data_IF_994237828403
#
_entry.id   IF_994237828403
#
_cell.length_a   1.000
_cell.length_b   1.000
_cell.length_c   1.000
_cell.angle_alpha   90.00
_cell.angle_beta   90.00
_cell.angle_gamma   90.00
#
_symmetry.space_group_name_H-M   'P 1'
#
loop_
_entity.id
_entity.type
_entity.pdbx_description
1 polymer ?
#
# COMPACT_ATOMS: atom_id res chain seq x y z
N UNK A 1 13.46 -21.51 -12.88
CA UNK A 1 12.94 -20.12 -13.21
C UNK A 1 13.48 -18.72 -12.10
N UNK A 2 14.45 -17.85 -13.01
CA UNK A 2 15.30 -17.02 -12.45
C UNK A 2 14.24 -16.08 -10.62
N UNK A 3 15.01 -16.51 -9.65
CA UNK A 3 14.90 -15.69 -8.50
C UNK A 3 15.02 -14.23 -9.26
N UNK A 4 14.33 -12.91 -9.56
CA UNK A 4 14.53 -11.47 -9.83
C UNK A 4 15.74 -11.25 -8.45
N UNK A 5 16.33 -10.57 -9.21
CA UNK A 5 17.09 -10.03 -8.35
C UNK A 5 16.82 -9.12 -7.62
N UNK A 6 16.25 -9.14 -6.07
CA UNK A 6 15.78 -8.31 -5.29
C UNK A 6 16.50 -7.19 -5.22
N UNK A 7 16.50 -5.77 -6.03
CA UNK A 7 16.71 -4.53 -6.00
C UNK A 7 16.68 -4.13 -4.93
N UNK A 8 17.69 -3.44 -4.49
CA UNK A 8 17.91 -2.50 -2.78
C UNK A 8 17.28 -1.00 -3.09
N UNK A 9 17.06 -0.23 -2.07
CA UNK A 9 16.55 1.09 -2.66
C UNK A 9 18.31 2.05 -1.94
N UNK A 10 18.77 2.77 -2.77
CA UNK A 10 19.92 2.86 -2.26
C UNK A 10 19.48 5.02 -2.21
N UNK A 11 18.66 5.30 -2.46
CA UNK A 11 18.44 6.36 -2.82
C UNK A 11 17.30 6.36 -2.97
N UNK A 12 16.37 8.06 -2.90
CA UNK A 12 14.68 8.35 -2.80
C UNK A 12 15.09 9.86 -3.45
N UNK A 13 14.63 10.57 -4.54
CA UNK A 13 14.40 11.98 -5.00
C UNK A 13 12.98 12.26 -5.32
N UNK A 14 12.52 13.58 -4.59
CA UNK A 14 11.23 14.14 -5.86
C UNK A 14 11.68 15.37 -6.47
N UNK A 15 11.11 15.50 -8.11
CA UNK A 15 11.47 16.74 -8.54
C UNK A 15 10.16 16.87 -9.50
N UNK A 16 9.86 18.26 -8.90
CA UNK A 16 8.80 19.36 -9.68
C UNK A 16 9.12 19.98 -10.78
N UNK A 17 8.58 19.57 -11.68
CA UNK A 17 8.73 20.07 -13.07
C UNK A 17 7.32 21.85 -13.07
N UNK A 18 7.93 23.21 -13.55
CA UNK A 18 6.59 24.20 -13.42
C UNK A 18 7.11 24.77 -15.42
N UNK A 19 5.77 25.07 -15.51
CA UNK A 19 6.39 25.83 -16.91
C UNK A 19 6.99 26.81 -16.89
N UNK A 20 7.29 27.87 -15.70
CA UNK A 20 8.06 28.52 -15.86
C UNK A 20 9.27 28.50 -15.02
N UNK A 21 9.74 27.72 -14.19
CA UNK A 21 11.00 27.12 -13.60
C UNK A 21 11.36 25.90 -14.26
N UNK A 22 12.42 26.07 -15.33
CA UNK A 22 12.86 24.52 -15.73
C UNK A 22 13.56 23.71 -14.64
N UNK A 23 13.23 22.46 -14.28
CA UNK A 23 14.21 21.76 -13.58
C UNK A 23 15.82 22.01 -13.33
N UNK A 24 16.03 22.12 -12.01
CA UNK A 24 17.33 22.58 -12.20
C UNK A 24 18.64 21.62 -12.48
N UNK A 25 18.21 20.27 -12.85
CA UNK A 25 19.01 19.45 -13.08
C UNK A 25 17.75 17.86 -13.13
N UNK A 26 17.65 16.93 -14.43
CA UNK A 26 16.97 16.00 -14.72
C UNK A 26 17.87 15.02 -13.80
N UNK A 27 17.40 13.74 -13.14
CA UNK A 27 18.41 12.93 -12.80
C UNK A 27 18.10 11.86 -13.83
N UNK A 28 19.62 11.55 -13.32
CA UNK A 28 20.29 10.26 -14.61
C UNK A 28 19.57 9.29 -14.58
N UNK A 29 19.01 9.41 -16.14
CA UNK A 29 18.40 7.73 -16.34
C UNK A 29 18.90 6.52 -16.01
N UNK A 30 20.60 6.77 -16.12
CA UNK A 30 21.19 5.25 -15.63
C UNK A 30 21.01 5.28 -14.77
N UNK A 31 20.72 5.81 -13.82
CA UNK A 31 20.53 5.79 -12.40
C UNK A 31 19.39 5.77 -11.44
N UNK A 32 18.24 6.96 -11.84
CA UNK A 32 17.10 7.39 -11.40
C UNK A 32 16.39 6.39 -12.36
N UNK A 33 15.45 5.97 -11.00
CA UNK A 33 13.73 4.92 -11.65
C UNK A 33 13.26 5.92 -11.72
N UNK A 34 12.14 6.75 -12.90
CA UNK A 34 10.96 6.96 -12.17
C UNK A 34 9.95 6.38 -11.32
N UNK A 35 8.60 6.63 -10.71
CA UNK A 35 7.21 6.13 -10.57
C UNK A 35 7.10 6.60 -11.50
N UNK A 36 5.85 6.02 -12.38
CA UNK A 36 5.27 6.30 -13.41
C UNK A 36 3.48 6.79 -12.46
N UNK A 37 4.10 8.04 -11.60
CA UNK A 37 2.75 8.33 -10.83
C UNK A 37 3.00 9.82 -11.05
N UNK A 38 2.54 11.03 -11.75
CA UNK A 38 2.28 12.62 -11.27
C UNK A 38 1.88 12.53 -10.15
N UNK A 39 2.28 13.34 -9.19
CA UNK A 39 2.35 13.38 -7.95
C UNK A 39 0.83 14.41 -7.98
N UNK A 40 0.77 15.40 -8.93
CA UNK A 40 -0.32 16.02 -8.78
C UNK A 40 -1.73 15.32 -9.42
N UNK A 41 -1.49 14.12 -9.84
CA UNK A 41 -2.81 12.99 -11.15
C UNK A 41 -3.29 14.08 -11.93
N UNK A 42 -2.32 14.78 -12.52
CA UNK A 42 -2.49 15.47 -13.71
C UNK A 42 -3.46 17.07 -13.76
N UNK A 43 -4.05 16.87 -12.07
CA UNK A 43 -4.78 18.33 -11.89
C UNK A 43 -4.03 19.75 -12.04
N UNK A 44 -2.58 19.98 -11.44
CA UNK A 44 -1.94 21.36 -11.72
C UNK A 44 -1.36 21.23 -12.82
N UNK A 45 -1.14 22.63 -13.16
CA UNK A 45 -0.50 22.58 -14.43
C UNK A 45 1.31 22.56 -14.50
N UNK A 46 1.61 22.01 -13.14
CA UNK A 46 2.98 21.37 -12.41
C UNK A 46 2.52 19.95 -12.09
N UNK A 47 3.99 19.48 -12.83
CA UNK A 47 3.79 17.90 -12.32
C UNK A 47 5.23 17.63 -11.50
N UNK A 48 5.07 16.74 -10.34
CA UNK A 48 5.72 15.91 -9.86
C UNK A 48 6.19 14.47 -9.86
N UNK A 49 6.99 14.39 -9.90
CA UNK A 49 7.78 12.80 -9.93
C UNK A 49 9.03 12.09 -8.86
N UNK A 50 8.39 11.38 -8.67
CA UNK A 50 9.52 10.04 -7.85
C UNK A 50 10.38 9.16 -8.05
N UNK A 51 11.50 9.27 -7.87
CA UNK A 51 12.88 9.03 -8.26
C UNK A 51 13.56 8.02 -7.38
N UNK A 52 13.84 6.82 -7.64
CA UNK A 52 14.16 5.60 -6.99
C UNK A 52 15.71 4.67 -7.79
N UNK A 53 16.58 5.54 -6.62
CA UNK A 53 18.23 5.07 -7.23
C UNK A 53 17.83 3.76 -6.35
N UNK A 54 18.27 2.19 -7.37
CA UNK A 54 18.28 0.57 -7.26
C UNK A 54 19.41 0.39 -7.20
N UNK A 55 19.98 -0.77 -6.60
CA UNK A 55 21.17 -1.66 -7.20
C UNK A 55 21.05 -2.54 -6.83
N UNK A 56 21.84 -3.49 -7.49
CA UNK A 56 21.57 -4.97 -7.71
C UNK A 56 23.09 -5.52 -5.74
N UNK A 57 21.83 -6.46 -5.45
CA UNK A 57 22.76 -6.78 -4.01
C UNK A 57 23.97 -7.29 -4.62
N UNK A 58 24.53 -7.96 -5.20
CA UNK A 58 25.93 -8.80 -5.89
C UNK A 58 26.67 -7.44 -6.34
N UNK A 59 26.33 -6.55 -6.55
CA UNK A 59 27.41 -5.68 -6.85
C UNK A 59 27.83 -4.43 -5.89
N UNK A 60 26.81 -4.84 -4.63
CA UNK A 60 27.16 -3.61 -3.40
C UNK A 60 28.60 -3.93 -2.75
N UNK A 61 29.16 -2.52 -2.77
CA UNK A 61 30.45 -2.83 -2.16
C UNK A 61 29.92 -1.97 -1.05
N UNK A 62 31.56 -2.13 -0.16
CA UNK A 62 31.35 -1.35 1.54
C UNK A 62 31.15 0.23 1.58
N UNK A 63 31.81 0.62 0.43
CA UNK A 63 31.22 2.08 0.14
C UNK A 63 29.58 2.25 -0.38
N UNK A 64 28.86 1.61 -0.41
CA UNK A 64 27.64 1.92 -1.24
C UNK A 64 26.81 2.47 0.21
N UNK A 65 25.75 2.78 0.08
CA UNK A 65 24.80 3.24 0.93
C UNK A 65 23.52 2.72 0.76
N UNK A 66 22.85 2.16 1.78
CA UNK A 66 21.67 1.58 1.99
C UNK A 66 20.52 2.70 2.44
N UNK A 67 19.36 2.85 2.20
CA UNK A 67 18.47 2.99 2.48
C UNK A 67 17.55 2.02 4.19
N UNK A 68 17.52 2.42 4.89
CA UNK A 68 16.89 1.92 6.09
C UNK A 68 15.41 2.03 6.64
N UNK A 69 15.27 3.34 6.46
CA UNK A 69 13.84 3.85 6.69
C UNK A 69 13.88 5.09 5.94
N UNK A 70 12.65 5.72 5.59
CA UNK A 70 11.68 6.65 5.41
C UNK A 70 10.48 7.23 5.72
N UNK A 71 11.08 8.64 6.34
CA UNK A 71 9.91 9.31 6.97
C UNK A 71 9.66 10.71 5.94
N UNK A 72 8.27 11.03 6.40
CA UNK A 72 7.71 11.89 5.98
C UNK A 72 7.05 12.96 6.70
N UNK A 73 7.57 14.07 6.37
CA UNK A 73 7.00 15.52 7.61
C UNK A 73 7.97 16.47 8.23
N UNK A 74 8.07 16.41 9.54
CA UNK A 74 9.29 17.08 10.10
C UNK A 74 10.17 16.66 10.35
N UNK A 75 11.48 17.74 10.56
CA UNK A 75 12.31 16.88 11.00
C UNK A 75 12.67 16.10 12.07
N UNK A 76 13.11 14.72 11.64
CA UNK A 76 13.39 13.83 13.04
C UNK A 76 14.25 14.38 14.06
N UNK A 77 13.39 14.33 15.06
CA UNK A 77 14.22 15.41 16.33
C UNK A 77 15.77 14.67 17.20
N UNK A 78 16.10 12.92 17.16
CA UNK A 78 17.02 12.97 17.70
C UNK A 78 17.48 11.46 17.06
N UNK A 79 18.43 11.45 17.48
CA UNK A 79 19.78 10.11 17.41
C UNK A 79 19.70 9.10 16.15
N UNK A 80 19.98 10.12 14.78
CA UNK A 80 20.59 9.32 13.41
C UNK A 80 20.18 10.60 12.55
N UNK A 81 22.07 10.59 11.48
CA UNK A 81 21.99 11.15 10.49
C UNK A 81 21.14 11.49 9.71
N UNK A 82 19.68 11.80 9.76
CA UNK A 82 18.93 11.45 8.48
C UNK A 82 18.72 12.76 7.51
N UNK A 83 19.06 11.93 6.60
CA UNK A 83 19.20 12.74 4.52
C UNK A 83 17.92 13.52 4.93
N UNK A 84 17.85 14.65 4.48
CA UNK A 84 16.80 15.54 3.67
C UNK A 84 16.31 15.64 2.07
N UNK A 85 15.40 15.15 1.86
CA UNK A 85 15.20 15.69 0.18
C UNK A 85 13.46 16.33 0.13
N UNK A 86 13.54 16.86 -1.61
CA UNK A 86 12.77 17.51 -1.61
C UNK A 86 11.02 17.05 -0.86
N UNK A 87 9.92 17.71 -1.10
CA UNK A 87 9.00 16.82 -0.24
C UNK A 87 8.16 16.38 1.26
N UNK A 88 9.34 17.01 1.98
CA UNK A 88 9.73 16.34 3.18
C UNK A 88 9.64 15.31 3.72
N UNK A 89 11.15 14.88 2.89
CA UNK A 89 11.35 13.22 2.76
C UNK A 89 12.52 13.30 3.74
N UNK A 90 12.67 12.53 4.64
CA UNK A 90 13.94 11.86 5.33
C UNK A 90 13.94 10.58 5.05
N UNK A 91 15.42 10.31 4.79
CA UNK A 91 16.23 9.13 4.93
C UNK A 91 17.08 8.54 5.77
N UNK A 92 16.77 7.57 5.98
CA UNK A 92 17.93 7.03 7.03
C UNK A 92 19.10 6.02 6.36
N UNK A 93 19.81 6.36 6.31
CA UNK A 93 21.23 5.57 5.39
C UNK A 93 22.02 5.07 6.16
N UNK A 94 22.68 3.94 5.73
CA UNK A 94 24.23 3.41 6.23
C UNK A 94 24.22 2.82 5.24
N UNK A 95 26.26 2.93 5.77
CA UNK A 95 26.52 1.40 4.33
C UNK A 95 26.65 0.48 4.56
N UNK A 96 26.78 -0.05 3.05
CA UNK A 96 26.24 -1.98 3.03
C UNK A 96 27.22 -2.19 4.37
N UNK A 97 27.00 -3.26 5.41
CA UNK A 97 27.80 -4.37 6.09
C UNK A 97 27.85 -5.51 5.32
N UNK A 98 27.57 -5.73 4.79
CA UNK A 98 27.57 -7.34 3.39
C UNK A 98 26.45 -7.67 3.99
N UNK A 99 25.15 -7.67 4.90
CA UNK A 99 23.89 -7.94 4.92
C UNK A 99 22.99 -7.13 4.70
N UNK A 100 21.86 -7.56 4.32
CA UNK A 100 21.03 -7.01 3.47
C UNK A 100 19.79 -7.86 4.90
N UNK A 101 19.28 -7.00 5.83
CA UNK A 101 18.54 -7.31 6.81
C UNK A 101 17.18 -6.90 6.43
N UNK A 102 16.24 -7.24 7.48
CA UNK A 102 14.80 -7.05 7.24
C UNK A 102 14.27 -5.33 7.51
N UNK A 103 15.40 -4.35 7.61
CA UNK A 103 15.13 -2.98 8.15
C UNK A 103 15.30 -2.56 6.71
N UNK A 104 16.14 -3.08 5.50
CA UNK A 104 16.42 -2.20 3.85
C UNK A 104 15.33 -2.13 3.46
N UNK A 105 15.11 -1.26 3.01
CA UNK A 105 13.83 -0.64 2.14
C UNK A 105 14.33 -1.32 0.47
N UNK A 106 13.45 -1.50 0.34
CA UNK A 106 13.89 -2.70 -1.33
C UNK A 106 12.89 -2.54 -2.37
N UNK A 107 11.28 -1.66 -2.25
CA UNK A 107 10.61 -1.13 -2.78
C UNK A 107 9.68 0.07 -2.37
N UNK A 108 9.75 1.31 -2.86
CA UNK A 108 8.52 2.60 -2.61
C UNK A 108 7.83 2.55 -3.89
N UNK A 109 6.80 2.88 -3.76
CA UNK A 109 5.72 3.68 -4.64
C UNK A 109 4.85 4.83 -3.42
N UNK A 110 3.96 4.96 -4.23
CA UNK A 110 3.11 6.06 -3.78
C UNK A 110 1.68 6.60 -4.14
N UNK A 111 1.09 5.90 -2.78
CA UNK A 111 -0.74 5.92 -3.06
C UNK A 111 -1.23 7.53 -3.02
N UNK A 112 -2.51 7.74 -3.00
CA UNK A 112 -3.51 8.70 -3.11
C UNK A 112 -4.48 8.84 -2.09
N UNK A 113 -5.30 10.01 -1.97
CA UNK A 113 -6.33 9.69 -1.07
C UNK A 113 -5.94 9.86 0.25
N UNK A 114 -7.13 9.86 1.23
CA UNK A 114 -7.18 9.95 2.23
C UNK A 114 -7.51 9.17 2.92
N UNK A 115 -8.19 8.48 2.24
CA UNK A 115 -8.47 7.22 2.72
C UNK A 115 -7.90 5.52 2.49
N UNK A 116 -6.57 6.07 2.11
CA UNK A 116 -5.27 5.50 1.05
C UNK A 116 -5.06 4.58 1.66
N UNK A 117 -5.13 2.96 1.38
CA UNK A 117 -4.57 1.95 2.00
C UNK A 117 -3.43 0.87 1.22
N UNK A 118 -2.61 0.52 1.95
CA UNK A 118 -1.57 -0.75 0.99
C UNK A 118 -1.93 -2.32 1.78
N UNK A 119 -2.82 -2.84 0.99
CA UNK A 119 -3.28 -4.47 1.59
C UNK A 119 -2.26 -5.23 1.06
N UNK A 120 -0.83 -4.88 -0.23
CA UNK A 120 -0.12 -5.69 0.10
C UNK A 120 0.92 -6.10 1.27
N UNK A 121 1.10 -7.43 1.79
CA UNK A 121 1.77 -7.92 2.80
C UNK A 121 3.05 -7.42 2.99
N UNK A 122 3.47 -6.73 4.31
CA UNK A 122 4.85 -6.15 4.34
C UNK A 122 5.09 -4.70 3.71
N UNK A 123 4.29 -4.36 3.37
CA UNK A 123 4.21 -2.85 2.62
C UNK A 123 3.48 -2.03 3.54
N UNK A 124 4.30 -0.80 3.99
CA UNK A 124 3.64 0.48 4.80
C UNK A 124 3.20 1.98 4.05
N UNK A 125 2.43 1.69 4.73
CA UNK A 125 1.98 3.25 4.24
C UNK A 125 2.03 4.30 4.80
N UNK A 126 2.88 5.60 4.36
CA UNK A 126 2.78 6.41 5.20
C UNK A 126 1.78 7.49 5.96
N UNK A 127 1.76 7.58 7.20
CA UNK A 127 0.86 8.43 7.06
C UNK A 127 0.69 9.80 6.85
N UNK A 128 1.68 10.44 7.00
CA UNK A 128 1.88 11.32 6.86
C UNK A 128 2.19 12.15 4.86
N UNK A 129 1.38 12.97 4.28
CA UNK A 129 1.68 12.84 3.16
C UNK A 129 2.65 13.78 2.69
N UNK A 130 3.39 13.65 1.27
CA UNK A 130 4.80 14.05 0.64
C UNK A 130 4.18 15.61 0.93
N UNK A 131 4.88 16.39 1.60
CA UNK A 131 5.05 18.16 1.58
C UNK A 131 5.32 18.38 0.39
N UNK A 132 4.22 18.50 -1.05
CA UNK A 132 4.15 19.24 -2.09
C UNK A 132 2.77 19.94 -2.18
N UNK A 133 2.74 20.89 -2.70
CA UNK A 133 1.43 22.02 -2.55
C UNK A 133 0.51 21.30 -4.16
N UNK A 134 0.09 20.02 -3.44
CA UNK A 134 -0.91 19.10 -4.30
C UNK A 134 -2.48 19.68 -3.48
N UNK A 135 -3.48 19.07 -4.38
CA UNK A 135 -4.66 19.15 -3.97
C UNK A 135 -5.23 18.42 -2.75
N UNK A 136 -5.71 19.03 -1.78
CA UNK A 136 -5.66 18.55 -0.60
C UNK A 136 -7.03 17.36 -0.10
N UNK A 137 -7.68 17.10 -1.49
CA UNK A 137 -8.52 15.78 -1.43
C UNK A 137 -8.00 14.62 -1.80
N UNK A 138 -6.89 14.68 -2.52
CA UNK A 138 -5.72 13.67 -3.37
C UNK A 138 -4.55 13.78 -2.71
N UNK A 139 -4.42 13.73 -1.22
CA UNK A 139 -2.75 13.73 -0.63
C UNK A 139 -2.15 12.43 -1.45
N UNK A 140 -0.70 12.84 -1.51
CA UNK A 140 0.49 11.82 -1.73
C UNK A 140 1.28 11.09 -1.01
N UNK A 141 0.78 9.85 -0.80
CA UNK A 141 1.63 9.42 0.43
C UNK A 141 2.84 8.10 0.00
N UNK A 142 3.72 8.05 0.77
CA UNK A 142 4.85 7.11 0.29
C UNK A 142 3.99 5.71 0.94
N UNK A 143 4.20 4.52 -0.21
CA UNK A 143 4.56 3.35 0.68
C UNK A 143 5.94 2.52 0.51
N UNK A 144 6.01 1.97 1.16
CA UNK A 144 7.72 1.03 1.26
C UNK A 144 7.58 -0.16 1.71
N UNK A 145 8.35 -0.96 1.38
CA UNK A 145 8.65 -2.64 1.59
C UNK A 145 10.01 -2.66 1.82
N UNK A 146 10.31 -2.85 3.40
CA UNK A 146 11.18 -3.26 4.05
C UNK A 146 11.62 -5.03 4.00
N UNK A 147 12.85 -4.87 3.57
CA UNK A 147 13.23 -6.67 3.61
C UNK A 147 13.49 -6.90 2.32
N UNK A 148 14.03 -7.98 2.31
CA UNK A 148 14.16 -8.95 1.23
C UNK A 148 12.77 -9.86 1.07
N UNK A 149 12.05 -10.01 -0.46
CA UNK A 149 11.13 -10.58 -0.59
C UNK A 149 11.79 -12.08 -0.32
N UNK A 150 11.93 -12.68 0.70
CA UNK A 150 11.97 -13.97 1.22
C UNK A 150 10.87 -14.86 0.27
N UNK A 151 11.14 -15.94 -0.32
CA UNK A 151 10.17 -16.80 -1.28
C UNK A 151 8.77 -17.02 -0.34
N UNK A 152 7.93 -16.73 -0.90
CA UNK A 152 6.43 -16.74 -0.81
C UNK A 152 6.92 -17.81 0.03
N UNK A 153 6.30 -17.97 1.84
CA UNK A 153 6.41 -18.73 2.85
C UNK A 153 6.05 -20.67 2.05
N UNK A 154 6.39 -21.03 2.32
CA UNK A 154 5.37 -22.38 1.87
C UNK A 154 4.25 -22.36 2.34
N UNK A 155 3.69 -21.57 3.38
CA UNK A 155 2.30 -21.25 4.02
C UNK A 155 1.34 -21.01 2.74
N UNK A 156 0.65 -21.69 2.46
CA UNK A 156 -0.69 -21.36 2.37
C UNK A 156 -1.31 -20.53 1.32
N UNK A 157 -1.57 -20.81 -0.16
CA UNK A 157 -2.69 -20.91 -0.70
C UNK A 157 -3.50 -22.09 -0.06
N UNK A 158 -4.57 -21.65 0.62
CA UNK A 158 -5.17 -22.82 1.47
C UNK A 158 -5.84 -22.92 0.40
N UNK A 159 -5.86 -24.49 0.09
CA UNK A 159 -6.66 -25.23 -1.32
C UNK A 159 -8.17 -25.34 -0.76
N UNK A 160 -8.59 -24.78 -1.97
CA UNK A 160 -10.12 -24.44 -1.83
C UNK A 160 -11.00 -26.25 -1.40
N UNK A 161 -11.06 -25.74 -0.43
CA UNK A 161 -12.24 -27.17 0.22
C UNK A 161 -13.33 -26.96 0.27
N UNK A 162 -14.38 -28.06 0.23
CA UNK A 162 -15.10 -27.75 1.13
C UNK A 162 -15.12 -27.84 2.66
N UNK A 163 -15.64 -27.12 3.31
CA UNK A 163 -15.55 -27.42 4.92
C UNK A 163 -16.31 -28.51 5.54
N UNK A 164 -15.53 -29.16 6.65
CA UNK A 164 -15.53 -30.18 7.68
C UNK A 164 -17.46 -30.27 7.68
N UNK A 165 -18.29 -28.82 7.79
CA UNK A 165 -19.73 -28.97 7.82
C UNK A 165 -20.60 -29.24 6.38
N UNK A 166 -19.48 -29.78 5.04
CA UNK A 166 -20.23 -30.19 3.78
C UNK A 166 -20.69 -28.81 2.50
N UNK A 167 -20.04 -27.64 3.35
CA UNK A 167 -20.56 -26.45 2.42
C UNK A 167 -19.01 -25.54 2.11
N UNK A 168 -19.07 -24.59 0.74
CA UNK A 168 -18.39 -23.82 0.47
C UNK A 168 -19.25 -22.52 0.00
N UNK A 169 -18.88 -21.78 0.63
CA UNK A 169 -19.22 -20.21 0.54
C UNK A 169 -18.22 -19.12 -0.18
N UNK A 170 -18.83 -18.65 -1.47
CA UNK A 170 -18.60 -17.81 -2.39
C UNK A 170 -19.03 -16.23 -2.24
N UNK A 171 -18.27 -15.57 -1.93
CA UNK A 171 -18.84 -13.98 -1.99
C UNK A 171 -18.60 -13.24 -3.09
N UNK A 172 -19.18 -12.90 -3.83
CA UNK A 172 -18.92 -12.21 -5.19
C UNK A 172 -19.32 -10.75 -5.39
N UNK A 173 -18.30 -10.29 -5.42
CA UNK A 173 -18.48 -8.75 -5.43
C UNK A 173 -18.25 -7.94 -7.03
N UNK A 174 -19.10 -7.17 -7.17
CA UNK A 174 -19.14 -6.01 -8.60
C UNK A 174 -19.20 -5.19 -8.54
N UNK A 175 -18.96 -4.12 -9.47
CA UNK A 175 -19.83 -2.82 -9.65
C UNK A 175 -19.25 -1.66 -8.16
N UNK A 176 -18.18 -1.66 -7.65
CA UNK A 176 -17.53 -0.84 -6.77
C UNK A 176 -17.67 0.67 -6.92
N UNK A 177 -16.93 0.49 -8.45
CA UNK A 177 -17.13 1.82 -8.89
C UNK A 177 -16.05 2.76 -8.19
N UNK A 178 -14.87 2.32 -7.37
CA UNK A 178 -13.92 3.20 -6.35
C UNK A 178 -13.67 4.36 -7.51
N UNK A 179 -12.67 5.01 -6.64
CA UNK A 179 -12.19 6.20 -7.25
C UNK A 179 -11.27 6.74 -6.31
N UNK A 180 -10.04 7.78 -6.61
CA UNK A 180 -8.88 7.49 -5.95
C UNK A 180 -9.04 7.76 -4.41
N UNK A 181 -9.87 9.47 -4.25
CA UNK A 181 -10.00 9.22 -3.22
C UNK A 181 -11.18 9.05 -2.17
N UNK A 182 -12.34 9.73 -1.27
CA UNK A 182 -13.57 8.90 -1.12
C UNK A 182 -14.63 8.81 -1.50
N UNK A 183 -14.66 9.52 -2.77
CA UNK A 183 -16.00 9.29 -3.42
C UNK A 183 -16.93 10.58 -2.79
N UNK A 184 -18.16 11.33 -3.94
CA UNK A 184 -19.41 11.59 -2.92
C UNK A 184 -20.67 11.17 -3.48
N UNK A 185 -21.64 10.45 -2.37
CA UNK A 185 -22.82 10.08 -2.27
C UNK A 185 -23.84 10.89 -2.10
N UNK A 186 -24.59 10.82 -3.36
CA UNK A 186 -25.93 12.24 -3.26
C UNK A 186 -27.15 11.36 -3.23
N UNK A 187 -27.33 10.52 -3.48
CA UNK A 187 -28.48 9.75 -3.48
C UNK A 187 -28.87 8.32 -2.71
N UNK A 188 -28.16 8.56 -1.54
CA UNK A 188 -28.47 7.11 -0.47
C UNK A 188 -29.51 7.71 0.42
N UNK A 189 -30.70 6.56 0.53
CA UNK A 189 -31.90 6.72 0.75
C UNK A 189 -31.80 5.79 1.99
N UNK A 190 -32.66 5.49 3.15
CA UNK A 190 -32.84 5.37 4.47
C UNK A 190 -33.86 4.13 3.98
N UNK A 191 -33.91 2.82 5.01
CA UNK A 191 -34.46 1.52 5.26
C UNK A 191 -35.99 2.59 4.84
N UNK A 192 -36.82 3.52 5.09
CA UNK A 192 -37.82 3.90 4.74
C UNK A 192 -37.97 4.62 3.50
N UNK A 193 -36.90 4.71 2.39
CA UNK A 193 -37.07 5.79 1.42
C UNK A 193 -37.02 7.18 1.34
N UNK A 194 -36.46 7.86 2.72
CA UNK A 194 -36.13 9.01 2.65
C UNK A 194 -34.56 9.00 2.25
N UNK A 195 -34.43 10.62 1.22
CA UNK A 195 -33.02 10.35 0.91
C UNK A 195 -32.42 11.05 2.62
N UNK A 196 -31.15 10.71 2.17
CA UNK A 196 -29.90 10.93 3.16
C UNK A 196 -28.84 11.87 2.54
N UNK A 197 -28.51 12.88 3.66
CA UNK A 197 -27.35 13.33 3.09
C UNK A 197 -26.53 13.29 2.20
N UNK A 198 -25.81 14.11 1.74
CA UNK A 198 -24.30 13.66 1.08
C UNK A 198 -23.41 13.18 1.70
N UNK A 199 -22.82 12.18 1.33
CA UNK A 199 -21.46 11.79 2.46
C UNK A 199 -20.24 10.91 1.44
N UNK A 200 -19.33 10.45 1.85
CA UNK A 200 -18.20 9.57 1.46
C UNK A 200 -19.01 8.54 0.55
N UNK A 201 -18.47 7.95 -0.41
CA UNK A 201 -18.75 7.05 -1.27
C UNK A 201 -18.43 5.34 -0.70
N UNK A 202 -16.75 6.00 -0.84
CA UNK A 202 -16.37 4.76 -1.02
C UNK A 202 -15.95 4.16 0.68
N UNK A 203 -15.52 5.08 1.56
CA UNK A 203 -15.20 4.30 2.78
C UNK A 203 -17.21 3.36 3.17
N UNK A 204 -18.05 3.62 2.63
CA UNK A 204 -19.45 2.87 2.80
C UNK A 204 -19.25 1.91 2.14
N UNK A 205 -18.97 1.64 0.86
CA UNK A 205 -18.68 0.53 0.32
C UNK A 205 -17.48 -0.57 0.88
N UNK A 206 -16.80 -0.07 1.17
CA UNK A 206 -15.49 -0.83 1.96
C UNK A 206 -15.98 -1.38 3.22
N UNK A 207 -16.48 -0.22 3.97
CA UNK A 207 -17.58 -0.76 5.13
C UNK A 207 -18.83 -2.05 5.16
N UNK A 208 -19.28 -2.12 4.10
CA UNK A 208 -20.41 -2.87 3.52
C UNK A 208 -19.58 -3.75 3.17
N UNK A 209 -18.62 -3.88 2.30
CA UNK A 209 -17.76 -5.27 1.83
C UNK A 209 -17.18 -6.21 3.27
N UNK A 210 -16.88 -5.45 4.29
CA UNK A 210 -16.03 -5.67 5.51
C UNK A 210 -17.37 -6.55 6.19
N UNK A 211 -18.40 -6.09 6.42
CA UNK A 211 -19.43 -6.68 7.01
C UNK A 211 -19.68 -7.74 6.84
N UNK A 212 -20.07 -7.60 5.53
CA UNK A 212 -20.09 -9.01 4.82
C UNK A 212 -19.43 -9.87 4.76
N UNK A 213 -18.31 -9.80 4.66
CA UNK A 213 -17.04 -10.79 4.74
C UNK A 213 -16.98 -11.35 6.17
N UNK A 214 -17.49 -10.45 7.38
CA UNK A 214 -17.18 -10.69 8.80
C UNK A 214 -18.29 -11.91 9.04
N UNK A 215 -19.65 -11.52 8.43
CA UNK A 215 -20.74 -12.31 8.71
C UNK A 215 -20.64 -13.56 7.97
N UNK A 216 -20.46 -13.33 6.78
CA UNK A 216 -20.58 -14.51 5.81
C UNK A 216 -18.92 -15.77 5.88
N UNK A 217 -17.88 -15.29 5.83
CA UNK A 217 -16.79 -16.04 6.19
C UNK A 217 -16.61 -17.01 4.99
N UNK A 218 -16.55 -16.51 3.91
CA UNK A 218 -16.28 -16.92 2.61
C UNK A 218 -15.25 -17.67 2.64
N UNK A 219 -15.18 -19.05 1.91
CA UNK A 219 -14.21 -19.81 1.53
C UNK A 219 -13.41 -18.95 0.25
N UNK A 220 -14.39 -18.66 -0.70
CA UNK A 220 -13.69 -17.64 -2.01
C UNK A 220 -14.38 -16.56 -2.12
N UNK A 221 -13.57 -15.44 -2.30
CA UNK A 221 -14.24 -13.70 -3.05
C UNK A 221 -13.50 -13.92 -4.50
N UNK A 222 -14.99 -13.68 -5.30
CA UNK A 222 -14.97 -13.29 -6.67
C UNK A 222 -15.25 -11.96 -6.95
N UNK A 223 -14.37 -11.36 -8.00
CA UNK A 223 -14.44 -9.87 -8.16
C UNK A 223 -14.50 -10.16 -9.75
N UNK A 224 -16.13 -9.33 -10.07
CA UNK A 224 -16.74 -10.25 -10.98
C UNK A 224 -16.72 -8.74 -12.39
N UNK A 225 -16.22 -7.34 -12.03
CA UNK A 225 -15.90 -6.26 -12.71
C UNK A 225 -16.20 -4.91 -12.59
N UNK A 226 -16.22 -3.85 -12.79
CA UNK A 226 -16.26 -2.44 -12.33
C UNK A 226 -16.23 -2.06 -10.74
N UNK A 227 -14.72 -2.59 -10.15
CA UNK A 227 -14.53 -2.11 -9.43
C UNK A 227 -14.37 -0.79 -9.73
N UNK A 228 -14.05 0.03 -10.99
CA UNK A 228 -12.89 1.10 -10.63
C UNK A 228 -14.01 2.17 -11.26
N UNK A 229 -14.77 3.04 -10.80
CA UNK A 229 -15.34 4.44 -11.57
C UNK A 229 -14.13 4.60 -13.26
N UNK A 230 -14.94 5.50 -13.67
CA UNK A 230 -14.27 6.02 -15.23
C UNK A 230 -13.43 7.06 -14.36
N UNK A 231 -14.18 7.80 -13.59
CA UNK A 231 -13.06 9.20 -13.07
C UNK A 231 -12.13 9.03 -12.18
N UNK A 232 -10.96 7.87 -12.11
CA UNK A 232 -10.35 7.55 -11.23
C UNK A 232 -8.96 7.71 -11.55
N UNK A 233 -8.31 8.85 -11.18
CA UNK A 233 -7.27 9.22 -11.29
C UNK A 233 -5.76 8.19 -10.82
N UNK A 234 -6.00 7.70 -10.37
CA UNK A 234 -4.97 6.70 -9.85
C UNK A 234 -5.55 5.03 -9.36
N UNK A 235 -6.22 3.95 -10.53
CA UNK A 235 -6.86 3.12 -10.01
C UNK A 235 -5.90 1.99 -9.40
N UNK A 236 -4.68 2.23 -8.98
CA UNK A 236 -3.69 1.33 -8.06
C UNK A 236 -4.92 1.63 -6.71
N UNK A 237 -4.48 3.51 -6.48
CA UNK A 237 -5.11 3.25 -5.19
C UNK A 237 -6.81 2.96 -4.82
N UNK A 238 -6.79 3.54 -5.49
CA UNK A 238 -8.87 2.62 -5.77
C UNK A 238 -8.94 1.60 -5.47
N UNK A 239 -8.22 0.44 -6.09
CA UNK A 239 -8.59 -1.13 -6.23
C UNK A 239 -8.17 -1.49 -4.63
N UNK A 240 -7.16 -0.89 -4.41
CA UNK A 240 -6.45 -1.28 -2.94
C UNK A 240 -7.53 -1.12 -1.85
N UNK A 241 -8.40 -0.15 -2.22
CA UNK A 241 -9.46 -0.10 -0.73
C UNK A 241 -10.58 -1.00 -0.89
N UNK A 242 -10.84 -1.91 -2.45
CA UNK A 242 -11.73 -2.90 -2.65
C UNK A 242 -11.02 -4.34 -2.28
N UNK A 243 -9.76 -4.41 -2.39
CA UNK A 243 -8.86 -5.90 -1.63
C UNK A 243 -8.15 -5.95 -0.24
N UNK A 244 -8.63 -4.62 0.30
CA UNK A 244 -7.84 -4.80 1.91
C UNK A 244 -8.52 -5.55 2.13
N UNK A 245 -9.63 -5.10 3.08
CA UNK A 245 -10.80 -6.36 3.68
C UNK A 245 -11.28 -7.88 3.03
N UNK A 246 -10.08 -7.75 2.14
CA UNK A 246 -10.52 -9.48 1.30
C UNK A 246 -8.81 -9.58 2.26
N UNK A 247 -7.93 -9.02 1.85
CA UNK A 247 -6.36 -9.69 1.90
C UNK A 247 -6.09 -9.65 3.98
N UNK A 248 -6.85 -9.19 4.34
CA UNK A 248 -6.47 -8.51 5.75
C UNK A 248 -7.27 -10.33 6.77
N UNK A 249 -8.50 -10.12 5.84
CA UNK A 249 -8.95 -11.39 6.42
C UNK A 249 -8.69 -12.75 5.96
N UNK A 250 -7.62 -12.69 4.76
CA UNK A 250 -7.29 -13.35 4.48
C UNK A 250 -5.78 -14.52 5.29
N UNK A 251 -5.71 -13.59 5.76
CA UNK A 251 -4.20 -12.85 6.35
C UNK A 251 -4.25 -13.52 7.92
N UNK A 252 -5.44 -13.15 8.60
CA UNK A 252 -6.07 -13.61 9.67
C UNK A 252 -6.36 -14.92 9.33
N UNK A 253 -6.63 -15.21 8.68
CA UNK A 253 -7.27 -17.25 9.19
C UNK A 253 -5.78 -18.17 9.16
N UNK A 254 -4.88 -17.39 7.80
CA UNK A 254 -3.79 -17.89 7.71
C UNK A 254 -2.92 -18.50 9.07
N UNK A 255 -2.60 -16.81 10.14
CA UNK A 255 -2.19 -16.77 11.22
C UNK A 255 -2.94 -17.98 12.57
N UNK A 256 -4.49 -18.11 12.66
CA UNK A 256 -4.77 -18.96 13.24
C UNK A 256 -4.60 -20.36 12.66
N UNK A 257 -4.47 -20.31 11.57
CA UNK A 257 -4.30 -22.10 10.92
C UNK A 257 -2.54 -22.26 11.23
N UNK A 258 -1.71 -21.45 11.51
CA UNK A 258 -0.66 -21.82 12.10
C UNK A 258 -0.45 -22.32 13.27
N UNK A 259 -1.45 -21.83 14.48
CA UNK A 259 -1.73 -21.91 15.74
C UNK A 259 -1.43 -23.30 16.00
N UNK A 260 -0.67 -24.12 16.61
CA UNK A 260 -1.06 -25.36 17.08
C UNK A 260 -2.18 -25.54 17.67
N UNK A 261 -2.73 -26.52 17.25
CA UNK A 261 -4.12 -26.66 17.85
C UNK A 261 -4.19 -27.39 19.33
N UNK A 262 -3.42 -27.45 19.80
CA UNK A 262 -3.03 -28.27 21.02
C UNK A 262 -3.38 -27.40 22.56
N UNK A 263 -3.63 -25.98 22.10
CA UNK A 263 -3.67 -24.90 23.16
C UNK A 263 -4.87 -24.50 23.38
N UNK A 264 -6.29 -25.09 22.26
CA UNK A 264 -7.51 -24.96 22.98
C UNK A 264 -8.08 -25.93 23.90
N UNK A 265 -7.75 -27.04 24.63
CA UNK A 265 -8.14 -27.47 25.89
C UNK A 265 -7.62 -27.46 26.47
N UNK A 266 -8.17 -26.42 27.98
CA UNK A 266 -8.63 -26.43 29.33
C UNK A 266 -9.56 -27.20 29.40
N UNK A 267 -9.35 -28.21 30.16
CA UNK A 267 -10.75 -28.91 30.65
C UNK A 267 -11.35 -28.48 31.50
N UNK A 268 -12.69 -28.05 31.34
CA UNK A 268 -13.31 -27.51 32.28
C UNK A 268 -13.47 -28.75 33.56
N UNK A 269 -12.31 -28.65 34.50
CA UNK A 269 -12.93 -29.03 35.17
C UNK A 269 -12.79 -28.71 36.89
N UNK A 270 -13.55 -28.66 37.78
CA UNK A 270 -13.34 -27.69 39.29
C UNK A 270 -13.21 -26.39 39.25
N UNK A 271 -14.20 -25.59 38.97
CA UNK A 271 -15.00 -25.19 40.25
C UNK A 271 -16.61 -24.96 40.17
#
# INVERSE_FOLDING_TARGET
MAVLPHLVVTDLTLSTYSPTEPPLCEPDPQKWHRIEKDLYLHTSQQNAWLYVARANPEELTAEDVLVLDIRVGDAPSFGHSWESRPGGIWLLRRKFSGIIDEAVVTEVDVLFGTDAVDPRPKWALMRSPLQINSQPEFPARLSVLHGIRGKPGPDARAALRVRDDGKFRIVQISDTHMVTGVGVCKDSIDAHGKDLPESEADPRTVDFIGRTLDLEKPDLVVLTGDQLHHDTLDSQSALFKVVAPIIERSQQQLTKALLPRTLLKVPRELF
#
